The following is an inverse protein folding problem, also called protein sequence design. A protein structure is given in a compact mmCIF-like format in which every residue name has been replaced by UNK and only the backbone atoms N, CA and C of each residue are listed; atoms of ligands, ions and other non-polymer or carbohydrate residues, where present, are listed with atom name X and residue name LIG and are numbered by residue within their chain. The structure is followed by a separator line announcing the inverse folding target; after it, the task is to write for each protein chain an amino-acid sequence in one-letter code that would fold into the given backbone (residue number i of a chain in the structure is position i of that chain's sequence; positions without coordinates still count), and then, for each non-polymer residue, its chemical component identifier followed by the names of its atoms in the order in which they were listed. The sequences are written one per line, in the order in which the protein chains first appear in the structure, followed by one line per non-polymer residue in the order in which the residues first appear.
data_IF_789812541261
#
_entry.id   IF_789812541261
#
_cell.length_a   1.000
_cell.length_b   1.000
_cell.length_c   1.000
_cell.angle_alpha   90.00
_cell.angle_beta   90.00
_cell.angle_gamma   90.00
#
_symmetry.space_group_name_H-M   'P 1'
#
loop_
_entity.id
_entity.type
_entity.pdbx_description
1 polymer ?
#
# COMPACT_ATOMS: atom_id res chain seq x y z
N UNK A 1 -23.60 -0.66 1.64
CA UNK A 1 -22.73 -0.78 2.85
C UNK A 1 -21.61 -1.09 2.85
N UNK A 2 -20.58 -1.01 3.97
CA UNK A 2 -19.00 -0.88 3.69
C UNK A 2 -18.29 -1.81 3.06
N UNK A 3 -18.92 -3.02 3.45
CA UNK A 3 -18.26 -3.97 1.94
C UNK A 3 -18.25 -3.50 0.74
N UNK A 4 -19.35 -3.12 0.59
CA UNK A 4 -19.86 -2.66 -0.78
C UNK A 4 -18.63 -1.55 -1.24
N UNK A 5 -18.25 -1.07 -0.70
CA UNK A 5 -17.34 0.35 -1.10
C UNK A 5 -15.54 -0.22 -1.25
N UNK A 6 -15.48 -1.42 -0.59
CA UNK A 6 -14.21 -1.82 -0.64
C UNK A 6 -14.30 -3.06 -1.78
N UNK A 7 -15.25 -3.83 -1.77
CA UNK A 7 -15.54 -4.82 -3.53
C UNK A 7 -15.47 -3.33 -4.33
N UNK A 8 -16.20 -2.65 -4.34
CA UNK A 8 -15.90 -1.72 -5.95
C UNK A 8 -14.79 -0.91 -5.79
N UNK A 9 -13.94 -0.53 -4.79
CA UNK A 9 -12.18 -0.05 -4.79
C UNK A 9 -11.15 -1.03 -4.92
N UNK A 10 -11.48 -1.96 -4.75
CA UNK A 10 -10.59 -3.41 -5.10
C UNK A 10 -10.71 -3.77 -6.61
N UNK A 11 -12.14 -4.11 -7.03
CA UNK A 11 -11.92 -4.63 -8.31
C UNK A 11 -11.97 -4.53 -9.62
N UNK A 12 -11.54 -2.57 -9.14
CA UNK A 12 -11.20 -2.01 -10.33
C UNK A 12 -9.41 -2.67 -10.86
N UNK A 13 -9.36 -3.06 -11.78
CA UNK A 13 -7.99 -3.35 -12.57
C UNK A 13 -6.57 -2.47 -12.64
N UNK A 14 -6.97 -1.23 -12.97
CA UNK A 14 -6.13 -0.09 -12.41
C UNK A 14 -5.75 0.23 -11.61
N UNK A 15 -6.05 0.25 -11.04
CA UNK A 15 -5.75 0.32 -9.18
C UNK A 15 -4.63 -0.76 -9.09
N UNK A 16 -5.33 -1.95 -9.43
CA UNK A 16 -4.43 -3.52 -8.84
C UNK A 16 -2.87 -3.43 -10.03
N UNK A 17 -3.03 -2.83 -11.67
CA UNK A 17 -1.86 -2.79 -12.00
C UNK A 17 -0.56 -1.50 -11.57
N UNK A 18 -0.93 -0.65 -11.27
CA UNK A 18 -0.43 0.55 -10.49
C UNK A 18 0.21 0.04 -9.21
N UNK A 19 -0.32 -0.87 -8.43
CA UNK A 19 0.60 -1.47 -7.52
C UNK A 19 0.93 -2.20 -7.62
N UNK A 20 0.63 -3.39 -8.22
CA UNK A 20 1.68 -3.91 -8.41
C UNK A 20 2.81 -3.91 -9.34
N UNK A 21 2.76 -3.29 -10.19
CA UNK A 21 3.51 -2.33 -11.02
C UNK A 21 4.92 -1.58 -9.98
N UNK A 22 4.20 -0.71 -8.79
CA UNK A 22 4.38 -0.32 -8.10
C UNK A 22 5.92 -0.80 -7.01
N UNK A 23 5.02 -2.41 -6.69
CA UNK A 23 5.68 -3.02 -5.39
C UNK A 23 6.56 -3.64 -6.15
N UNK A 24 6.56 -4.34 -7.66
CA UNK A 24 7.71 -5.07 -8.55
C UNK A 24 8.65 -4.35 -8.62
N UNK A 25 8.62 -3.01 -8.91
CA UNK A 25 9.66 -1.97 -8.91
C UNK A 25 10.45 -1.14 -7.79
N UNK A 26 9.94 -1.35 -6.39
CA UNK A 26 10.21 -0.98 -5.19
C UNK A 26 11.56 -1.22 -5.47
N UNK A 27 12.23 -2.79 -5.40
CA UNK A 27 13.48 -3.08 -5.33
C UNK A 27 14.53 -2.26 -5.99
N UNK A 28 13.93 -2.23 -7.38
CA UNK A 28 15.15 -1.86 -7.92
C UNK A 28 15.30 0.02 -8.24
N UNK A 29 14.00 0.76 -7.85
CA UNK A 29 13.79 1.78 -7.76
C UNK A 29 14.71 2.38 -6.45
N UNK A 30 14.62 1.69 -5.25
CA UNK A 30 15.88 2.21 -4.26
C UNK A 30 16.89 1.40 -4.23
N UNK A 31 17.79 0.71 -5.44
CA UNK A 31 18.86 0.43 -5.47
C UNK A 31 19.38 1.64 -6.10
N UNK A 32 18.58 2.79 -7.12
CA UNK A 32 18.88 3.21 -8.27
C UNK A 32 18.96 4.74 -7.13
N UNK A 33 17.90 4.69 -6.02
CA UNK A 33 18.28 5.78 -5.34
C UNK A 33 19.36 5.78 -4.45
N UNK A 34 19.94 4.69 -3.74
CA UNK A 34 21.12 4.11 -3.31
C UNK A 34 22.21 4.73 -3.89
N UNK A 35 22.59 4.00 -5.49
CA UNK A 35 23.66 4.21 -6.05
C UNK A 35 23.53 5.82 -6.25
N UNK A 36 22.54 6.49 -7.02
CA UNK A 36 22.58 7.94 -6.71
C UNK A 36 22.88 8.76 -5.64
N UNK A 37 22.46 8.21 -4.22
CA UNK A 37 22.88 8.84 -3.05
C UNK A 37 24.72 8.78 -3.29
N UNK A 38 25.20 7.71 -3.18
CA UNK A 38 26.77 7.05 -2.97
C UNK A 38 27.36 8.00 -4.37
N UNK A 39 26.60 8.22 -5.45
CA UNK A 39 28.01 8.51 -6.73
C UNK A 39 27.61 11.03 -6.77
N UNK A 40 26.16 10.86 -6.07
CA UNK A 40 26.12 12.70 -5.96
C UNK A 40 25.58 13.31 -4.59
N UNK A 41 26.99 13.20 -4.22
CA UNK A 41 26.65 14.22 -2.62
C UNK A 41 25.21 15.60 -2.39
N UNK A 42 25.27 16.20 -3.62
CA UNK A 42 24.24 16.93 -4.34
C UNK A 42 22.60 16.92 -3.94
N UNK A 43 22.58 14.94 -4.21
CA UNK A 43 21.08 14.17 -4.37
C UNK A 43 20.84 13.69 -3.03
N UNK A 44 21.88 13.74 -2.12
CA UNK A 44 21.69 13.04 -0.75
C UNK A 44 21.29 14.37 0.28
N UNK A 45 21.91 15.43 0.01
CA UNK A 45 21.82 16.38 0.52
C UNK A 45 20.29 17.31 0.70
N UNK A 46 20.26 17.43 -0.89
CA UNK A 46 18.25 17.29 -1.37
C UNK A 46 17.87 16.43 -0.32
N UNK A 47 18.13 15.31 -0.74
CA UNK A 47 16.82 14.19 0.58
C UNK A 47 17.20 14.35 1.53
N UNK A 48 18.03 14.85 2.90
CA UNK A 48 17.86 15.61 3.82
C UNK A 48 17.28 16.58 4.00
N UNK A 49 17.37 17.67 3.48
CA UNK A 49 16.87 19.22 3.14
C UNK A 49 15.61 19.01 2.90
N UNK A 50 15.31 18.13 2.42
CA UNK A 50 13.55 18.12 1.73
C UNK A 50 13.02 17.04 3.01
N UNK A 51 13.41 16.06 3.61
CA UNK A 51 13.22 15.43 5.05
C UNK A 51 13.45 16.60 6.23
N UNK A 52 14.25 17.23 6.44
CA UNK A 52 13.77 18.43 7.47
C UNK A 52 12.83 19.37 7.57
N UNK A 53 12.56 20.04 6.30
CA UNK A 53 11.27 20.59 5.97
C UNK A 53 10.47 20.00 5.87
N UNK A 54 10.04 18.41 5.23
CA UNK A 54 8.82 18.01 5.68
C UNK A 54 8.05 18.11 6.94
N UNK A 55 6.91 18.33 7.05
CA UNK A 55 6.05 18.29 8.27
C UNK A 55 6.32 16.87 9.08
N UNK A 56 6.16 15.74 8.35
CA UNK A 56 6.03 14.24 9.15
C UNK A 56 7.40 13.81 9.02
N UNK A 57 9.01 14.45 8.34
CA UNK A 57 10.07 14.34 8.78
C UNK A 57 10.71 12.64 8.21
N UNK A 58 9.66 12.56 6.87
CA UNK A 58 10.09 10.77 6.89
C UNK A 58 10.99 10.71 5.66
N UNK A 59 12.04 9.95 5.82
CA UNK A 59 12.40 9.72 4.50
C UNK A 59 11.95 9.33 3.61
N UNK A 60 12.57 9.42 1.90
CA UNK A 60 12.90 8.76 0.92
C UNK A 60 11.90 7.18 0.45
N UNK A 61 12.91 6.37 1.78
CA UNK A 61 12.21 5.39 1.49
C UNK A 61 11.14 5.16 2.98
N UNK A 62 10.83 5.62 3.84
CA UNK A 62 9.51 5.39 4.48
C UNK A 62 8.19 5.74 3.46
N UNK A 63 8.24 6.82 2.97
CA UNK A 63 7.53 7.33 2.36
C UNK A 63 7.43 6.50 1.12
N UNK A 64 8.25 5.82 0.36
CA UNK A 64 7.86 4.60 -0.44
C UNK A 64 7.60 3.28 -0.27
N UNK A 65 7.67 3.66 1.25
CA UNK A 65 7.30 1.53 1.92
C UNK A 65 5.83 1.90 2.35
N UNK A 66 4.95 3.25 2.51
CA UNK A 66 3.83 3.54 2.66
C UNK A 66 2.96 2.29 1.59
N UNK A 67 3.18 2.83 0.29
CA UNK A 67 2.46 1.73 -0.44
C UNK A 67 2.75 0.56 -0.48
N UNK A 68 3.70 -0.22 -0.07
CA UNK A 68 3.83 -1.59 0.27
C UNK A 68 3.39 -2.44 1.35
N UNK A 69 3.26 -1.25 3.01
CA UNK A 69 2.15 -1.70 3.58
C UNK A 69 0.95 -1.51 3.66
N UNK A 70 0.52 -0.58 2.84
CA UNK A 70 -1.10 -0.27 3.00
C UNK A 70 -1.85 -1.13 2.05
N UNK A 71 -1.74 -2.65 1.34
CA UNK A 71 -2.41 -3.99 1.27
C UNK A 71 -2.23 -4.45 2.41
N UNK A 72 -1.03 -4.91 3.03
CA UNK A 72 -1.62 -5.36 4.57
C UNK A 72 -2.22 -5.22 5.21
N UNK A 73 -2.18 -4.00 5.81
CA UNK A 73 -3.70 -3.23 6.40
C UNK A 73 -4.78 -3.14 6.28
N UNK A 74 -5.28 -3.08 4.75
CA UNK A 74 -6.00 -4.04 4.59
C UNK A 74 -6.76 -5.16 4.51
N UNK A 75 -6.31 -5.97 4.46
CA UNK A 75 -6.24 -7.36 4.80
C UNK A 75 -6.50 -7.68 6.25
N UNK A 76 -5.47 -6.82 7.07
CA UNK A 76 -6.25 -7.18 8.24
C UNK A 76 -7.22 -6.03 9.00
N UNK A 77 -7.77 -5.25 8.40
CA UNK A 77 -8.60 -4.36 8.75
C UNK A 77 -9.91 -5.08 8.46
N UNK A 78 -10.05 -5.64 7.12
CA UNK A 78 -11.24 -6.37 6.54
C UNK A 78 -11.38 -7.79 7.50
N UNK A 79 -10.53 -8.26 7.98
CA UNK A 79 -10.37 -9.62 8.89
C UNK A 79 -11.06 -9.30 10.10
N UNK A 80 -10.51 -7.84 10.61
CA UNK A 80 -10.60 -7.70 11.97
C UNK A 80 -12.70 -7.13 11.71
N UNK A 81 -13.13 -6.57 10.48
CA UNK A 81 -14.44 -5.86 9.99
C UNK A 81 -15.27 -7.71 10.35
N UNK A 82 -14.78 -8.31 9.31
CA UNK A 82 -15.59 -9.65 9.43
C UNK A 82 -15.67 -10.48 10.65
N UNK A 83 -14.97 -10.32 11.18
CA UNK A 83 -14.62 -11.01 12.60
C UNK A 83 -15.96 -10.41 13.69
N UNK A 84 -15.48 -8.88 13.80
CA UNK A 84 -17.26 -8.59 14.33
C UNK A 84 -18.45 -7.92 13.48
N UNK A 85 -18.55 -8.54 12.55
CA UNK A 85 -19.70 -8.72 11.63
C UNK A 85 -20.74 -9.94 12.05
N UNK A 86 -21.54 -10.17 12.81
CA UNK A 86 -22.36 -11.24 13.23
C UNK A 86 -22.81 -11.78 11.45
N UNK A 87 -23.28 -13.19 12.08
CA UNK A 87 -23.92 -13.98 10.79
C UNK A 87 -25.46 -13.40 10.68
N UNK A 88 -25.84 -13.50 9.43
CA UNK A 88 -26.98 -12.75 8.96
C UNK A 88 -27.08 -11.08 8.86
N UNK A 89 -25.76 -10.69 9.00
CA UNK A 89 -25.72 -9.04 8.71
C UNK A 89 -25.31 -8.59 7.52
N UNK A 90 -25.84 -8.18 6.27
CA UNK A 90 -25.63 -8.07 4.92
C UNK A 90 -24.55 -7.42 4.57
N UNK A 91 -23.53 -6.76 5.37
CA UNK A 91 -21.99 -6.46 4.96
C UNK A 91 -20.69 -7.96 5.42
N UNK A 92 -21.82 -8.79 5.45
CA UNK A 92 -20.62 -10.12 5.96
C UNK A 92 -20.10 -10.59 4.49
N UNK A 93 -21.02 -10.69 3.59
CA UNK A 93 -20.63 -11.07 2.10
C UNK A 93 -19.44 -10.18 1.25
N UNK A 94 -20.13 -9.06 1.47
CA UNK A 94 -19.12 -7.94 0.56
C UNK A 94 -18.11 -7.92 1.39
N UNK A 95 -17.66 -8.17 2.34
CA UNK A 95 -16.53 -7.53 3.39
C UNK A 95 -15.76 -8.82 3.21
N UNK A 96 -16.21 -10.27 3.09
CA UNK A 96 -15.59 -11.63 2.58
C UNK A 96 -15.27 -11.54 1.26
N UNK A 97 -15.86 -11.37 0.45
CA UNK A 97 -15.88 -10.75 -0.97
C UNK A 97 -14.78 -9.78 -1.29
N UNK A 98 -14.78 -8.89 -0.88
CA UNK A 98 -13.41 -8.10 -0.65
C UNK A 98 -12.06 -8.10 -0.20
N UNK A 99 -12.05 -9.08 1.00
CA UNK A 99 -10.83 -10.20 1.62
C UNK A 99 -9.99 -11.03 0.76
N UNK A 100 -11.18 -11.94 0.00
CA UNK A 100 -10.74 -12.79 -0.83
C UNK A 100 -9.97 -12.30 -1.83
N UNK A 101 -10.59 -10.79 -2.60
CA UNK A 101 -9.63 -10.11 -3.74
C UNK A 101 -8.13 -9.52 -2.98
N UNK A 102 -8.44 -9.21 -1.52
CA UNK A 102 -7.19 -8.66 -1.51
C UNK A 102 -6.26 -9.42 -1.41
N UNK A 103 -6.46 -10.71 -0.93
CA UNK A 103 -5.26 -11.44 -0.37
C UNK A 103 -5.06 -12.21 -1.67
N UNK A 104 -5.78 -12.89 -2.67
CA UNK A 104 -5.76 -13.10 -4.20
C UNK A 104 -4.58 -11.94 -4.90
N UNK A 105 -4.23 -10.78 -4.70
CA UNK A 105 -3.55 -9.53 -5.30
C UNK A 105 -2.39 -9.79 -4.27
N UNK A 106 -2.49 -10.24 -3.10
CA UNK A 106 -1.17 -10.03 -2.41
C UNK A 106 -0.34 -11.28 -2.54
N UNK A 107 -0.70 -12.42 -3.02
CA UNK A 107 0.02 -13.26 -3.67
C UNK A 107 0.45 -12.92 -5.09
N UNK A 108 0.17 -12.40 -5.71
CA UNK A 108 0.38 -11.90 -7.21
C UNK A 108 1.79 -10.87 -7.48
#
# INVERSE_FOLDING_TARGET
MIGDVFVASFSKSMVLDAYSEYVNNFSTAMAVVRKTCASKSGFLEFLKHRQESSSDRMTLYGLMMKPIQRFPQFILLLQDMLKNTPVGHADRLPLQMALTELETLAEK
#
